data_IF_228694607242
#
_entry.id   IF_228694607242
#
_cell.length_a   1.000
_cell.length_b   1.000
_cell.length_c   1.000
_cell.angle_alpha   90.00
_cell.angle_beta   90.00
_cell.angle_gamma   90.00
#
_symmetry.space_group_name_H-M   'P 1'
#
loop_
_entity.id
_entity.type
_entity.pdbx_description
1 polymer ?
#
# COMPACT_ATOMS: atom_id res chain seq x y z
N UNK A 1 1.67 0.45 17.61
CA UNK A 1 2.07 -1.60 17.19
C UNK A 1 3.52 -1.81 17.44
N UNK A 2 4.01 -2.73 17.18
CA UNK A 2 5.46 -3.33 16.23
C UNK A 2 5.67 -3.03 15.27
N UNK A 3 6.53 -3.20 14.75
CA UNK A 3 6.24 -2.82 12.63
C UNK A 3 6.14 -4.37 12.19
N UNK A 4 6.50 -5.54 13.07
CA UNK A 4 5.81 -6.77 12.87
C UNK A 4 4.46 -7.20 12.66
N UNK A 5 3.54 -6.40 13.84
CA UNK A 5 2.06 -5.84 13.93
C UNK A 5 1.63 -5.30 13.07
N UNK A 6 2.23 -4.45 12.36
CA UNK A 6 2.03 -3.20 11.36
C UNK A 6 1.76 -4.30 10.14
N UNK A 7 3.00 -4.66 9.88
CA UNK A 7 3.08 -5.41 8.89
C UNK A 7 2.20 -6.62 8.41
N UNK A 8 1.78 -7.11 9.50
CA UNK A 8 1.20 -8.74 9.87
C UNK A 8 -0.33 -8.05 9.20
N UNK A 9 -1.15 -6.85 10.10
CA UNK A 9 -1.80 -6.46 9.72
C UNK A 9 -2.32 -6.09 8.42
N UNK A 10 -1.34 -4.95 7.65
CA UNK A 10 -1.33 -4.71 6.69
C UNK A 10 -1.26 -5.59 5.27
N UNK A 11 -1.00 -6.59 5.57
CA UNK A 11 -0.66 -8.12 4.67
C UNK A 11 -1.95 -8.25 5.23
N UNK A 12 -2.88 -8.78 6.31
CA UNK A 12 -4.06 -9.70 6.47
C UNK A 12 -5.13 -8.47 5.73
N UNK A 13 -4.88 -7.13 6.30
CA UNK A 13 -6.59 -6.52 5.02
C UNK A 13 -6.23 -6.07 4.23
N UNK A 14 -5.28 -6.78 3.39
CA UNK A 14 -4.88 -6.87 1.82
C UNK A 14 -5.34 -7.81 1.21
N UNK A 15 -4.47 -9.20 1.62
CA UNK A 15 -5.64 -10.68 1.58
C UNK A 15 -7.27 -10.71 2.02
N UNK A 16 -7.28 -9.69 2.57
CA UNK A 16 -9.30 -9.99 3.50
C UNK A 16 -9.85 -9.59 1.95
N UNK A 17 -8.93 -8.10 1.82
CA UNK A 17 -9.81 -7.38 0.50
C UNK A 17 -9.45 -7.75 -0.99
N UNK A 18 -8.52 -8.30 -1.39
CA UNK A 18 -8.14 -9.15 -2.39
C UNK A 18 -7.18 -10.19 -2.44
N UNK A 19 -7.70 -11.17 -2.07
CA UNK A 19 -7.36 -12.82 -1.87
C UNK A 19 -6.00 -13.23 -3.32
N UNK A 20 -6.36 -12.47 -4.15
CA UNK A 20 -4.86 -12.50 -5.66
C UNK A 20 -4.24 -11.45 -5.44
N UNK A 21 -3.48 -11.80 -4.43
CA UNK A 21 -2.21 -10.46 -4.48
C UNK A 21 -1.31 -11.41 -5.43
N UNK A 22 -0.32 -10.15 -5.83
CA UNK A 22 0.70 -10.61 -6.91
C UNK A 22 0.38 -11.65 -8.36
N UNK A 23 -1.10 -11.37 -8.12
CA UNK A 23 -1.77 -12.56 -9.50
C UNK A 23 -2.01 -13.54 -9.39
N UNK A 24 -1.56 -13.86 -8.15
CA UNK A 24 -1.38 -15.59 -7.83
C UNK A 24 -2.37 -15.35 -6.31
N UNK A 25 -3.09 -16.91 -5.86
CA UNK A 25 -3.48 -16.96 -4.77
C UNK A 25 -2.66 -16.89 -3.34
N UNK A 26 -2.53 -16.15 -2.41
CA UNK A 26 -1.81 -15.98 -1.38
C UNK A 26 -2.50 -16.19 -0.02
N UNK A 27 -1.75 -16.69 1.12
CA UNK A 27 -2.36 -16.76 2.40
C UNK A 27 -0.75 -16.14 3.19
N UNK A 28 -0.90 -15.59 4.06
CA UNK A 28 -0.04 -14.98 5.01
C UNK A 28 0.18 -15.92 6.09
N UNK A 29 1.39 -16.69 6.41
CA UNK A 29 1.33 -17.30 7.11
C UNK A 29 2.03 -16.71 8.92
N UNK A 30 3.19 -15.79 8.36
CA UNK A 30 3.88 -14.79 9.17
C UNK A 30 4.71 -13.99 9.07
N UNK A 31 4.69 -13.38 9.83
CA UNK A 31 6.04 -12.17 9.94
C UNK A 31 6.50 -12.30 11.20
N UNK A 32 8.20 -12.20 10.57
CA UNK A 32 9.24 -12.68 11.73
C UNK A 32 10.47 -12.14 11.46
N UNK A 33 11.32 -11.43 11.90
CA UNK A 33 12.32 -10.97 12.44
C UNK A 33 13.61 -11.61 12.00
N UNK A 34 14.77 -11.79 11.23
CA UNK A 34 16.04 -12.07 11.00
C UNK A 34 17.19 -11.63 10.64
N UNK A 35 17.97 -10.91 11.90
CA UNK A 35 18.81 -10.51 11.57
C UNK A 35 18.30 -8.49 11.65
N UNK A 36 17.88 -7.74 12.00
CA UNK A 36 17.30 -6.52 12.14
C UNK A 36 16.63 -6.49 10.63
N UNK A 37 16.32 -7.47 10.41
CA UNK A 37 15.45 -7.52 8.91
C UNK A 37 14.36 -8.52 9.05
N UNK A 38 13.05 -7.70 8.56
CA UNK A 38 11.30 -7.78 8.63
C UNK A 38 11.51 -8.92 6.71
N UNK A 39 10.70 -10.20 7.50
CA UNK A 39 10.46 -10.85 6.56
C UNK A 39 8.92 -11.58 6.44
N UNK A 40 8.43 -11.94 5.60
CA UNK A 40 6.73 -12.39 5.14
C UNK A 40 7.22 -13.45 4.69
N UNK A 41 6.43 -14.78 5.14
CA UNK A 41 5.96 -15.70 4.39
C UNK A 41 5.08 -15.99 3.68
N UNK A 42 4.61 -16.04 2.38
CA UNK A 42 3.52 -16.43 2.08
C UNK A 42 3.42 -17.99 1.43
N UNK A 43 2.24 -18.34 1.79
CA UNK A 43 1.92 -19.69 0.90
C UNK A 43 1.36 -18.94 -0.45
N UNK A 44 1.84 -19.73 -1.59
CA UNK A 44 1.49 -19.06 -3.15
C UNK A 44 1.03 -20.51 -3.86
N UNK A 45 -0.24 -20.29 -4.14
CA UNK A 45 -1.04 -21.24 -4.69
C UNK A 45 -0.23 -21.34 -6.46
N UNK A 46 0.15 -22.30 -7.07
CA UNK A 46 0.39 -22.45 -8.34
C UNK A 46 -0.81 -22.83 -9.57
N UNK A 47 -0.90 -22.05 -10.98
CA UNK A 47 -1.80 -22.60 -11.47
C UNK A 47 -1.75 -24.31 -11.58
N UNK A 48 -0.82 -25.28 -11.68
CA UNK A 48 -0.27 -26.30 -11.70
C UNK A 48 -1.15 -27.58 -10.80
N UNK A 49 -1.68 -26.16 -9.41
CA UNK A 49 -2.28 -27.22 -7.99
C UNK A 49 -1.02 -27.56 -7.24
N UNK A 50 0.00 -26.75 -7.68
CA UNK A 50 1.07 -27.32 -6.29
C UNK A 50 1.35 -25.70 -5.23
N UNK A 51 1.78 -26.27 -4.58
CA UNK A 51 1.78 -24.63 -3.22
C UNK A 51 3.33 -24.45 -3.28
N UNK A 52 3.66 -23.17 -2.50
CA UNK A 52 4.97 -22.56 -2.79
C UNK A 52 5.05 -22.10 -1.79
N UNK A 53 6.50 -22.26 -0.95
CA UNK A 53 6.39 -21.30 0.23
C UNK A 53 7.44 -20.30 -0.22
N UNK A 54 7.09 -18.98 0.17
CA UNK A 54 7.75 -17.97 -0.21
C UNK A 54 7.86 -16.69 0.54
N UNK A 55 9.67 -16.57 1.13
CA UNK A 55 10.02 -15.63 2.00
C UNK A 55 10.12 -14.42 1.16
N UNK A 56 9.53 -13.29 1.67
CA UNK A 56 10.08 -12.30 1.25
C UNK A 56 10.12 -11.21 2.13
N UNK A 57 11.31 -10.29 1.85
CA UNK A 57 11.76 -9.31 2.68
C UNK A 57 10.50 -8.10 2.14
N UNK A 58 10.15 -7.65 3.89
CA UNK A 58 8.93 -7.06 3.68
C UNK A 58 9.17 -5.51 2.57
N UNK A 59 9.75 -4.86 2.17
CA UNK A 59 9.83 -3.95 1.36
C UNK A 59 9.35 -4.51 0.01
N UNK A 60 9.91 -5.75 -0.63
CA UNK A 60 9.26 -6.33 -1.96
C UNK A 60 7.39 -6.46 -1.66
N UNK A 61 7.34 -6.85 -0.48
CA UNK A 61 5.94 -6.81 -0.27
C UNK A 61 5.10 -5.47 -0.34
N UNK A 62 5.71 -4.33 0.12
CA UNK A 62 4.71 -3.17 0.77
C UNK A 62 5.20 -2.40 -0.32
N UNK A 63 6.33 -2.10 -1.23
CA UNK A 63 6.20 -1.37 -2.27
C UNK A 63 5.85 -2.09 -3.50
N UNK A 64 5.24 -3.18 -3.45
CA UNK A 64 4.22 -3.70 -4.72
C UNK A 64 2.93 -3.28 -5.03
N UNK A 65 3.26 -2.59 -6.18
CA UNK A 65 1.71 -1.84 -7.05
C UNK A 65 0.38 -2.52 -6.65
N UNK A 66 0.30 -3.91 -6.98
CA UNK A 66 -1.07 -4.44 -6.67
C UNK A 66 -1.49 -4.47 -4.66
N UNK A 67 -0.28 -4.38 -4.08
CA UNK A 67 -0.40 -4.17 -2.74
C UNK A 67 -0.92 -2.80 -2.41
N UNK A 68 -0.19 -2.05 -3.06
CA UNK A 68 -0.46 -0.40 -2.50
C UNK A 68 -2.06 -0.73 -3.28
N UNK A 69 -2.24 -0.55 -4.08
CA UNK A 69 -3.64 -0.40 -4.82
C UNK A 69 -4.67 -1.20 -4.17
N UNK A 70 -4.85 -2.15 -3.80
CA UNK A 70 -5.42 -2.63 -3.21
C UNK A 70 -5.81 -1.96 -0.97
N UNK A 71 -4.43 -2.06 -1.18
CA UNK A 71 -4.76 -1.21 0.42
C UNK A 71 -4.69 0.53 0.45
N UNK A 72 -4.33 1.00 -0.25
CA UNK A 72 -4.81 2.77 -0.42
C UNK A 72 -5.67 2.58 -0.99
N UNK A 73 -6.22 1.83 -2.26
CA UNK A 73 -7.68 2.39 -3.50
C UNK A 73 -7.04 2.47 -4.11
N UNK A 74 -8.21 3.15 -5.26
CA UNK A 74 -7.78 3.28 -6.82
C UNK A 74 -8.50 4.89 -7.15
N UNK A 75 -9.27 5.59 -6.10
CA UNK A 75 -9.64 6.86 -6.25
C UNK A 75 -8.23 7.58 -6.86
N UNK A 76 -8.72 8.89 -7.20
CA UNK A 76 -8.05 9.90 -7.74
C UNK A 76 -7.68 10.94 -6.59
N UNK A 77 -6.96 11.50 -6.30
CA UNK A 77 -6.19 12.64 -5.51
C UNK A 77 -5.41 13.62 -6.08
N UNK A 78 -5.59 14.92 -5.78
CA UNK A 78 -4.61 16.23 -6.00
C UNK A 78 -3.22 15.23 -5.85
N UNK A 79 -2.08 15.26 -6.60
CA UNK A 79 -0.91 14.79 -6.73
C UNK A 79 0.25 16.05 -6.06
N UNK A 80 -0.12 17.15 -6.11
CA UNK A 80 0.52 18.24 -5.67
C UNK A 80 0.45 18.24 -3.65
N UNK A 81 -1.04 18.00 -2.85
CA UNK A 81 -1.74 18.17 -2.05
C UNK A 81 -1.94 16.94 -1.57
N UNK A 82 -2.38 15.98 -2.25
CA UNK A 82 -3.21 15.12 -1.35
C UNK A 82 -4.55 14.84 -1.23
N UNK A 83 -5.24 16.03 -1.78
CA UNK A 83 -6.60 15.89 -1.37
C UNK A 83 -6.86 14.96 -2.34
N UNK A 84 -8.45 14.49 -1.80
CA UNK A 84 -9.90 13.72 -2.64
C UNK A 84 -10.10 14.74 -3.89
N UNK A 85 -9.84 13.84 -5.12
CA UNK A 85 -11.22 14.69 -5.95
C UNK A 85 -12.40 14.36 -6.78
N UNK A 86 -12.87 13.11 -5.82
CA UNK A 86 -14.20 12.47 -6.24
C UNK A 86 -15.33 13.50 -5.32
N UNK A 87 -14.94 14.10 -3.66
CA UNK A 87 -16.38 14.36 -3.39
C UNK A 87 -16.51 15.60 -3.59
N UNK A 88 -15.82 16.53 -3.99
CA UNK A 88 -15.60 17.94 -4.66
C UNK A 88 -16.16 18.36 -5.49
N UNK A 89 -16.47 17.47 -6.85
CA UNK A 89 -17.30 18.10 -8.14
C UNK A 89 -16.16 19.24 -8.50
N UNK A 90 -15.54 19.89 -8.12
CA UNK A 90 -15.20 21.15 -8.05
C UNK A 90 -13.19 20.91 -7.82
N UNK A 91 -12.62 21.31 -8.86
CA UNK A 91 -11.39 21.24 -8.73
C UNK A 91 -10.94 21.83 -7.25
N UNK A 92 -9.33 21.56 -6.59
CA UNK A 92 -8.56 21.86 -5.37
C UNK A 92 -9.17 23.30 -5.07
N UNK A 93 -9.92 24.27 -5.36
CA UNK A 93 -10.39 25.64 -5.26
C UNK A 93 -10.86 25.30 -3.61
N UNK A 94 -10.24 25.41 -2.52
CA UNK A 94 -10.94 25.66 -1.62
C UNK A 94 -9.64 24.90 -0.43
N UNK A 95 -8.84 24.24 -0.64
CA UNK A 95 -7.61 23.84 0.42
C UNK A 95 -6.91 25.29 0.33
N UNK A 96 -7.10 25.42 1.39
CA UNK A 96 -5.82 26.66 2.00
C UNK A 96 -4.41 26.13 1.40
N UNK A 97 -3.73 24.75 1.41
CA UNK A 97 -2.87 24.11 0.78
C UNK A 97 -2.68 23.88 -0.28
N UNK A 98 -3.58 24.14 -1.31
CA UNK A 98 -3.07 23.61 -2.61
C UNK A 98 -3.07 25.34 -3.44
N UNK A 99 -2.12 26.21 -2.71
CA UNK A 99 -2.28 27.67 -3.38
C UNK A 99 -1.46 28.19 -4.96
N UNK A 100 -1.31 27.15 -5.19
CA UNK A 100 -0.57 27.31 -6.76
C UNK A 100 -1.34 26.90 -7.95
N UNK A 101 -2.09 25.62 -8.09
CA UNK A 101 -1.80 24.86 -9.31
C UNK A 101 -3.38 24.03 -9.60
N UNK A 102 -4.71 24.83 -9.15
CA UNK A 102 -5.85 24.43 -9.11
C UNK A 102 -6.60 24.41 -10.69
N UNK A 103 -5.98 24.95 -11.09
CA UNK A 103 -6.22 25.21 -13.09
C UNK A 103 -6.08 23.75 -13.57
N UNK A 104 -5.27 22.97 -13.28
CA UNK A 104 -4.87 22.00 -13.52
C UNK A 104 -4.50 20.87 -12.63
N UNK A 105 -5.76 19.76 -12.11
CA UNK A 105 -5.82 19.21 -11.41
C UNK A 105 -4.32 18.02 -11.98
N UNK A 106 -3.52 17.47 -10.95
CA UNK A 106 -2.87 16.53 -12.13
C UNK A 106 -3.42 15.42 -11.04
N UNK A 107 -4.35 15.15 -11.52
CA UNK A 107 -5.53 13.41 -11.05
C UNK A 107 -4.42 12.13 -11.10
N UNK A 108 -3.65 11.76 -9.74
CA UNK A 108 -2.88 10.79 -9.55
C UNK A 108 -4.15 9.58 -8.94
N UNK A 109 -3.95 8.34 -9.18
CA UNK A 109 -4.09 7.78 -8.13
C UNK A 109 -3.47 7.63 -6.88
N UNK A 110 -4.49 7.47 -5.54
CA UNK A 110 -3.96 7.80 -4.70
C UNK A 110 -2.78 6.59 -3.88
N UNK A 111 -3.01 5.30 -4.35
CA UNK A 111 -1.83 4.68 -4.11
C UNK A 111 -0.56 4.74 -4.61
N UNK A 112 -0.53 5.77 -5.56
CA UNK A 112 0.96 6.01 -5.92
C UNK A 112 1.22 7.39 -5.42
N UNK A 113 0.34 7.95 -5.12
CA UNK A 113 0.79 9.27 -4.08
C UNK A 113 1.87 8.71 -2.62
N UNK A 114 0.65 7.64 -1.77
CA UNK A 114 1.47 6.99 -0.79
C UNK A 114 2.38 6.12 -1.03
N UNK A 115 2.40 5.69 -1.94
CA UNK A 115 3.81 4.85 -2.21
C UNK A 115 4.69 6.21 -2.57
N UNK A 116 5.11 6.88 -2.97
CA UNK A 116 6.04 8.26 -3.20
C UNK A 116 6.14 8.35 -1.39
N UNK A 117 5.76 8.62 -0.78
CA UNK A 117 5.45 9.26 0.54
C UNK A 117 5.93 7.93 1.25
N UNK A 118 5.86 6.70 1.09
CA UNK A 118 6.30 5.62 1.78
C UNK A 118 7.95 5.51 1.63
N UNK A 119 8.27 5.86 0.21
CA UNK A 119 9.55 6.13 -0.25
C UNK A 119 10.65 6.77 0.54
N UNK A 120 9.72 8.35 0.88
CA UNK A 120 9.81 9.34 1.41
C UNK A 120 10.87 9.06 2.89
N UNK A 121 9.72 8.22 3.65
CA UNK A 121 9.33 8.46 5.39
C UNK A 121 10.85 7.38 5.22
N UNK A 122 11.66 7.70 6.93
CA UNK A 122 12.15 6.92 7.25
C UNK A 122 11.91 5.48 7.82
N UNK A 123 10.60 5.53 8.34
CA UNK A 123 9.94 4.17 8.83
C UNK A 123 8.92 4.07 7.48
N UNK A 124 9.36 3.33 6.46
CA UNK A 124 8.22 2.68 5.87
C UNK A 124 6.45 2.09 6.14
N UNK A 125 7.51 1.45 7.27
CA UNK A 125 6.49 0.63 8.09
C UNK A 125 5.22 1.07 8.69
N UNK A 126 6.34 2.17 9.59
CA UNK A 126 5.23 3.03 11.02
C UNK A 126 4.16 4.17 9.77
N UNK A 127 4.43 4.04 8.67
CA UNK A 127 3.58 4.77 7.29
C UNK A 127 2.03 4.28 7.49
N UNK A 128 2.20 2.97 7.26
CA UNK A 128 0.87 2.42 7.07
C UNK A 128 -0.06 2.12 8.04
N UNK A 129 0.58 2.24 9.73
CA UNK A 129 -0.07 2.47 10.45
C UNK A 129 -1.39 3.25 10.17
N UNK A 130 -1.07 4.30 9.89
CA UNK A 130 -1.70 5.86 9.37
C UNK A 130 -3.02 5.30 8.95
N UNK A 131 -3.28 4.01 8.74
CA UNK A 131 -4.31 3.44 7.24
C UNK A 131 -5.19 1.80 7.77
N UNK A 132 -4.77 1.75 8.88
CA UNK A 132 -5.02 0.43 10.18
C UNK A 132 -5.63 0.74 11.16
#
# INVERSE_FOLDING_TARGET
MTNATILEKAIEKVLYEDPICFGVSVVLLSVYEQGGLLFVTVEIDQTDGTTELVDLEYKSAIFNHDFAKVFFGKYEICGYCGENLEESGESCLGSNNCQLSCNYPNPIPIWKYHLQQMVLEEDPIKYLEKFL
#
